data_IF_892623315360
#
_entry.id   IF_892623315360
#
_cell.length_a   1.000
_cell.length_b   1.000
_cell.length_c   1.000
_cell.angle_alpha   90.00
_cell.angle_beta   90.00
_cell.angle_gamma   90.00
#
_symmetry.space_group_name_H-M   'P 1'
#
loop_
_entity.id
_entity.type
_entity.pdbx_description
1 polymer ?
#
# COMPACT_ATOMS: atom_id res chain seq x y z
N UNK A 1 -23.01 -1.62 -7.75
CA UNK A 1 -22.23 -0.29 -7.35
C UNK A 1 -21.09 -0.30 -7.51
N UNK A 2 -20.39 0.65 -8.59
CA UNK A 2 -18.88 0.67 -8.51
C UNK A 2 -18.21 1.77 -7.70
N UNK A 3 -16.90 0.70 -6.82
CA UNK A 3 -16.60 1.57 -5.94
C UNK A 3 -14.80 1.71 -6.53
N UNK A 4 -14.37 2.85 -6.47
CA UNK A 4 -12.41 3.33 -6.91
C UNK A 4 -12.49 3.36 -5.65
N UNK A 5 -11.21 2.41 -5.33
CA UNK A 5 -10.29 2.71 -3.95
C UNK A 5 -8.78 3.20 -4.43
N UNK A 6 -8.52 4.26 -3.98
CA UNK A 6 -7.27 4.75 -4.02
C UNK A 6 -6.26 4.66 -2.54
N UNK A 7 -5.04 4.36 -3.06
CA UNK A 7 -3.75 3.58 -2.03
C UNK A 7 -3.27 5.30 -2.12
N UNK A 8 -3.11 6.25 -0.95
CA UNK A 8 -2.01 7.39 -1.40
C UNK A 8 -0.91 6.92 -0.88
N UNK A 9 0.08 7.10 -1.74
CA UNK A 9 1.80 6.98 -1.48
C UNK A 9 2.77 7.70 -1.67
N UNK A 10 3.62 7.93 -1.07
CA UNK A 10 4.89 8.61 -1.01
C UNK A 10 6.28 8.22 -0.85
N UNK A 11 7.24 8.92 -1.22
CA UNK A 11 8.38 8.13 -0.95
C UNK A 11 9.50 8.69 0.20
N UNK A 12 8.72 10.21 -0.04
CA UNK A 12 9.36 11.30 1.04
C UNK A 12 8.81 11.19 2.42
N UNK A 13 8.81 9.79 3.23
CA UNK A 13 8.37 9.76 4.09
C UNK A 13 9.44 10.12 5.62
N UNK A 14 9.60 10.78 6.39
CA UNK A 14 10.41 11.56 7.56
C UNK A 14 10.48 10.23 8.42
N UNK A 15 9.66 9.58 9.50
CA UNK A 15 9.53 8.62 10.01
C UNK A 15 9.94 6.96 9.67
N UNK A 16 10.00 6.70 8.64
CA UNK A 16 9.94 5.97 7.73
C UNK A 16 10.27 5.78 6.28
N UNK A 17 11.94 6.14 5.68
CA UNK A 17 12.09 6.19 4.44
C UNK A 17 11.55 5.31 3.61
N UNK A 18 11.22 5.74 2.71
CA UNK A 18 11.10 4.75 1.46
C UNK A 18 10.00 3.56 1.73
N UNK A 19 8.92 4.12 3.06
CA UNK A 19 8.00 3.03 3.44
C UNK A 19 7.21 2.26 2.62
N UNK A 20 6.63 2.73 0.99
CA UNK A 20 5.49 2.42 0.21
C UNK A 20 6.27 0.75 -0.34
N UNK A 21 7.49 1.00 -0.29
CA UNK A 21 8.30 -0.14 -0.83
C UNK A 21 9.28 -0.82 0.07
N UNK A 22 8.69 -0.70 1.21
CA UNK A 22 9.59 -1.16 2.12
C UNK A 22 8.95 -2.79 2.52
N UNK A 23 10.08 -3.99 2.39
CA UNK A 23 9.84 -4.81 2.48
C UNK A 23 9.07 -5.81 3.38
N UNK A 24 7.68 -6.34 3.28
CA UNK A 24 7.13 -6.57 5.13
C UNK A 24 6.70 -8.53 4.50
N UNK A 25 7.74 -8.81 4.87
CA UNK A 25 7.09 -10.54 4.84
C UNK A 25 7.43 -10.74 3.13
N UNK A 26 8.20 -10.24 1.96
CA UNK A 26 8.97 -10.35 1.30
C UNK A 26 7.63 -9.97 0.12
N UNK A 27 7.07 -8.87 0.69
CA UNK A 27 6.06 -7.95 -0.47
C UNK A 27 6.65 -6.73 0.23
N UNK A 28 6.62 -5.58 -0.98
CA UNK A 28 6.12 -4.18 -0.90
C UNK A 28 4.92 -3.52 -0.10
N UNK A 29 5.23 -2.67 1.42
CA UNK A 29 4.69 -2.30 1.99
C UNK A 29 3.11 -2.03 1.46
N UNK A 30 2.62 -1.17 0.09
CA UNK A 30 1.66 -0.68 -0.22
C UNK A 30 1.02 -2.36 -1.37
N UNK A 31 2.03 -2.77 -1.25
CA UNK A 31 1.10 -4.50 -1.81
C UNK A 31 -0.09 -5.05 -1.53
N UNK A 32 0.61 -5.16 0.20
CA UNK A 32 -0.13 -5.40 1.46
C UNK A 32 -1.58 -5.15 1.38
N UNK A 33 -1.44 -3.60 1.17
CA UNK A 33 -3.23 -2.52 1.50
C UNK A 33 -3.39 -3.05 -0.17
N UNK A 34 -2.66 -3.10 -1.04
CA UNK A 34 -3.46 -3.52 -2.71
C UNK A 34 -4.26 -4.96 -2.53
N UNK A 35 -3.83 -5.85 -2.16
CA UNK A 35 -4.07 -7.05 -1.84
C UNK A 35 -5.40 -7.29 -0.94
N UNK A 36 -5.21 -6.77 0.08
CA UNK A 36 -6.12 -6.65 1.09
C UNK A 36 -7.53 -5.89 0.60
N UNK A 37 -7.14 -4.79 0.09
CA UNK A 37 -8.18 -3.81 -0.34
C UNK A 37 -9.38 -4.58 -1.48
N UNK A 38 -8.35 -4.96 -2.30
CA UNK A 38 -9.11 -6.36 -3.55
C UNK A 38 -9.98 -7.55 -2.68
N UNK A 39 -10.05 -7.84 -1.71
CA UNK A 39 -10.84 -8.51 -1.10
C UNK A 39 -12.26 -7.92 -0.39
N UNK A 40 -12.13 -6.82 -0.68
CA UNK A 40 -13.87 -6.29 -0.74
C UNK A 40 -14.64 -6.26 -1.79
N UNK A 41 -16.06 -6.66 -1.50
CA UNK A 41 -17.15 -6.95 -2.61
C UNK A 41 -17.98 -5.60 -2.63
#
# INVERSE_FOLDING_TARGET
>A
MNAVGVIPARMASTRFPNKPLAPISGMPMIGHVYFRSKLCR
#
